data_IF_667426246142
#
_entry.id   IF_667426246142
#
_cell.length_a   1.000
_cell.length_b   1.000
_cell.length_c   1.000
_cell.angle_alpha   90.00
_cell.angle_beta   90.00
_cell.angle_gamma   90.00
#
_symmetry.space_group_name_H-M   'P 1'
#
loop_
_entity.id
_entity.type
_entity.pdbx_description
1 polymer ?
#
# COMPACT_ATOMS: atom_id res chain seq x y z
N UNK A 1 1.25 5.41 -9.33
CA UNK A 1 2.71 5.49 -8.48
C UNK A 1 2.12 5.84 -6.64
N UNK A 2 1.45 4.66 -5.82
CA UNK A 2 1.00 5.42 -4.67
C UNK A 2 1.83 4.61 -3.48
N UNK A 3 1.61 4.76 -2.41
CA UNK A 3 2.83 4.68 -1.23
C UNK A 3 1.73 4.39 -0.33
N UNK A 4 1.63 3.16 0.69
CA UNK A 4 1.19 2.69 1.56
C UNK A 4 2.52 3.14 3.19
N UNK A 5 2.11 3.58 4.47
CA UNK A 5 3.04 3.46 5.51
C UNK A 5 1.99 2.65 6.55
N UNK A 6 3.29 1.38 6.66
CA UNK A 6 2.79 0.64 8.14
C UNK A 6 3.49 1.27 9.38
N UNK A 7 2.75 1.77 10.40
CA UNK A 7 3.54 1.74 11.79
C UNK A 7 3.59 0.19 12.85
N UNK A 8 4.70 0.02 12.65
CA UNK A 8 4.98 -1.45 13.49
C UNK A 8 5.35 -1.27 15.03
N UNK A 9 5.46 -2.27 15.85
CA UNK A 9 6.36 -1.62 16.95
C UNK A 9 7.49 -1.60 16.91
N UNK A 10 8.88 -2.17 15.73
CA UNK A 10 9.48 -1.52 15.59
C UNK A 10 10.18 -0.74 14.73
N UNK A 11 8.77 0.30 14.05
CA UNK A 11 9.80 1.43 13.31
C UNK A 11 8.25 1.02 11.89
N UNK A 12 8.94 1.74 10.55
CA UNK A 12 7.99 1.87 9.72
C UNK A 12 8.00 1.23 8.71
N UNK A 13 7.49 0.41 7.71
CA UNK A 13 7.93 0.15 6.40
C UNK A 13 6.43 0.65 5.56
N UNK A 14 7.50 0.97 4.68
CA UNK A 14 6.69 1.36 3.59
C UNK A 14 7.06 0.91 2.15
N UNK A 15 5.21 0.73 1.87
CA UNK A 15 4.91 0.03 0.57
C UNK A 15 4.53 0.54 -0.47
N UNK A 16 5.43 0.48 -1.78
CA UNK A 16 4.42 1.19 -2.69
C UNK A 16 3.87 0.12 -3.50
N UNK A 17 2.80 0.64 -4.36
CA UNK A 17 1.51 0.54 -4.72
C UNK A 17 2.23 0.64 -6.34
N UNK A 18 1.44 -0.97 -7.17
CA UNK A 18 1.53 -0.64 -8.55
C UNK A 18 0.51 -0.69 -9.18
N UNK A 19 -0.10 0.18 -8.95
CA UNK A 19 -1.72 0.50 -10.30
C UNK A 19 -1.81 0.15 -11.28
N UNK A 20 -0.42 0.24 -11.77
CA UNK A 20 -0.84 -0.13 -13.30
C UNK A 20 -0.70 -1.77 -13.72
N UNK A 21 0.09 -2.40 -12.94
CA UNK A 21 0.24 -3.76 -12.94
C UNK A 21 -0.95 -4.51 -12.39
N UNK A 22 -1.38 -3.75 -11.02
CA UNK A 22 -2.42 -4.79 -9.94
C UNK A 22 -3.25 -3.66 -10.19
N UNK A 23 -4.08 -2.83 -10.70
CA UNK A 23 -4.87 -2.19 -10.26
C UNK A 23 -6.43 -2.72 -9.26
N UNK A 24 -6.67 -3.31 -9.70
CA UNK A 24 -7.98 -4.01 -8.59
C UNK A 24 -7.55 -5.05 -7.34
N UNK A 25 -6.21 -4.90 -7.43
CA UNK A 25 -5.27 -5.72 -5.70
C UNK A 25 -5.05 -3.53 -5.37
N UNK A 26 -4.85 -3.29 -6.14
CA UNK A 26 -4.29 -1.69 -5.08
C UNK A 26 -5.80 -0.86 -4.61
N UNK A 27 -6.67 -0.82 -5.71
CA UNK A 27 -8.19 -0.08 -5.20
C UNK A 27 -8.49 -1.23 -4.09
N UNK A 28 -8.66 -2.14 -3.63
CA UNK A 28 -8.76 -3.33 -2.41
C UNK A 28 -7.79 -2.64 -1.24
N UNK A 29 -6.82 -2.45 -1.59
CA UNK A 29 -6.28 -2.01 -0.65
C UNK A 29 -6.43 -0.28 -0.11
N UNK A 30 -6.63 0.13 -1.38
CA UNK A 30 -6.67 1.60 -0.83
C UNK A 30 -8.24 1.81 -0.22
N UNK A 31 -9.37 0.94 -0.26
CA UNK A 31 -10.04 0.75 0.98
C UNK A 31 -10.31 0.17 2.76
N UNK A 32 -9.09 -0.39 2.61
CA UNK A 32 -8.50 -1.05 3.18
C UNK A 32 -7.90 -0.41 4.59
N UNK A 33 -7.35 0.46 4.15
CA UNK A 33 -6.03 1.75 5.32
C UNK A 33 -6.79 2.46 4.93
#
# INVERSE_FOLDING_TARGET
>A
MKKAVMEMEKGKVVIELFDQDAPKTVANFEKLI
#
